data_IF_535506757296
#
_entry.id   IF_535506757296
#
_cell.length_a   1.000
_cell.length_b   1.000
_cell.length_c   1.000
_cell.angle_alpha   90.00
_cell.angle_beta   90.00
_cell.angle_gamma   90.00
#
_symmetry.space_group_name_H-M   'P 1'
#
loop_
_entity.id
_entity.type
_entity.pdbx_description
1 polymer ?
#
# COMPACT_ATOMS: atom_id res chain seq x y z
N UNK A 1 8.86 -4.41 -7.43
CA UNK A 1 10.04 -5.15 -7.15
C UNK A 1 10.70 -6.17 -7.88
N UNK A 2 9.75 -6.90 -8.71
CA UNK A 2 10.12 -7.75 -9.73
C UNK A 2 11.02 -6.96 -11.07
N UNK A 3 9.80 -6.14 -11.74
CA UNK A 3 10.14 -5.29 -12.54
C UNK A 3 11.80 -4.85 -12.60
N UNK A 4 12.07 -4.31 -11.30
CA UNK A 4 13.62 -3.46 -11.20
C UNK A 4 14.18 -4.28 -11.53
N UNK A 5 14.18 -5.34 -10.75
CA UNK A 5 15.28 -6.68 -11.17
C UNK A 5 15.54 -7.10 -12.41
N UNK A 6 14.56 -6.97 -13.02
CA UNK A 6 14.51 -7.68 -14.52
C UNK A 6 15.38 -6.79 -15.44
N UNK A 7 14.65 -5.41 -15.39
CA UNK A 7 15.08 -4.37 -15.85
C UNK A 7 17.02 -3.88 -15.93
N UNK A 8 17.40 -4.34 -14.67
CA UNK A 8 18.44 -4.25 -13.92
C UNK A 8 19.50 -5.61 -14.89
N UNK A 9 18.92 -6.60 -14.62
CA UNK A 9 19.07 -7.87 -15.51
C UNK A 9 20.11 -7.77 -17.20
N UNK A 10 18.48 -6.98 -17.59
CA UNK A 10 18.78 -7.12 -19.08
C UNK A 10 20.02 -6.07 -19.40
N UNK A 11 19.96 -4.50 -18.46
CA UNK A 11 20.55 -3.87 -18.70
C UNK A 11 22.56 -4.56 -18.60
N UNK A 12 22.69 -5.24 -17.66
CA UNK A 12 23.95 -5.97 -17.52
C UNK A 12 23.88 -6.78 -18.64
N UNK A 13 23.21 -7.60 -19.26
CA UNK A 13 23.69 -8.54 -19.80
C UNK A 13 23.54 -7.93 -21.33
N UNK A 14 22.95 -6.50 -21.51
CA UNK A 14 23.25 -5.80 -22.48
C UNK A 14 24.92 -5.28 -22.77
N UNK A 15 25.57 -5.05 -21.34
CA UNK A 15 26.85 -4.83 -21.14
C UNK A 15 27.88 -5.52 -21.45
N UNK A 16 27.48 -6.97 -20.87
CA UNK A 16 28.25 -8.18 -21.17
C UNK A 16 28.35 -8.35 -22.76
N UNK A 17 27.51 -8.41 -23.72
CA UNK A 17 27.49 -8.82 -24.55
C UNK A 17 28.16 -7.45 -26.11
N UNK A 18 28.37 -6.26 -25.54
CA UNK A 18 28.76 -5.39 -25.86
C UNK A 18 30.33 -5.11 -26.48
N UNK A 19 31.06 -5.17 -25.62
CA UNK A 19 32.54 -5.51 -25.56
C UNK A 19 33.16 -3.75 -25.15
N UNK A 20 32.01 -2.56 -25.54
CA UNK A 20 32.12 -1.75 -25.37
C UNK A 20 30.88 -1.04 -24.59
N UNK A 21 31.41 0.07 -23.24
CA UNK A 21 30.17 0.57 -22.77
C UNK A 21 29.44 0.78 -23.67
N UNK A 22 27.99 0.33 -23.75
CA UNK A 22 26.93 1.03 -24.60
C UNK A 22 26.30 1.60 -23.50
N UNK A 23 26.80 2.78 -22.97
CA UNK A 23 25.93 3.75 -21.82
C UNK A 23 24.36 4.32 -22.54
N UNK A 24 24.02 4.04 -23.60
CA UNK A 24 22.50 4.64 -23.97
C UNK A 24 21.80 2.81 -23.15
N UNK A 25 22.36 1.87 -23.65
CA UNK A 25 21.36 0.59 -22.94
C UNK A 25 21.41 0.47 -21.49
N UNK A 26 22.41 0.90 -21.02
CA UNK A 26 22.51 0.78 -19.37
C UNK A 26 21.30 1.78 -19.03
N UNK A 27 21.85 3.04 -19.24
CA UNK A 27 20.64 4.61 -19.04
C UNK A 27 18.80 4.00 -18.95
N UNK A 28 18.64 3.42 -20.06
CA UNK A 28 17.50 2.65 -20.51
C UNK A 28 16.96 1.90 -19.58
N UNK A 29 17.43 0.75 -19.15
CA UNK A 29 17.25 -0.13 -17.99
C UNK A 29 17.24 -0.14 -16.17
N UNK A 30 18.32 1.25 -16.18
CA UNK A 30 17.71 2.29 -15.08
C UNK A 30 16.63 2.58 -14.92
N UNK A 31 16.88 3.76 -16.11
CA UNK A 31 15.22 4.55 -16.51
C UNK A 31 13.99 3.41 -16.07
N UNK A 32 13.82 1.99 -16.39
CA UNK A 32 12.26 1.15 -16.53
C UNK A 32 12.62 1.23 -15.05
N UNK A 33 13.48 0.81 -14.03
CA UNK A 33 13.85 0.54 -12.72
C UNK A 33 13.16 1.64 -11.89
N UNK A 34 13.36 2.78 -12.49
CA UNK A 34 13.25 3.64 -11.55
C UNK A 34 11.48 3.67 -11.72
N UNK A 35 11.03 3.72 -12.95
CA UNK A 35 9.38 3.63 -13.35
C UNK A 35 8.65 2.75 -12.63
N UNK A 36 9.14 1.72 -12.55
CA UNK A 36 8.57 0.45 -11.93
C UNK A 36 8.55 0.94 -10.25
N UNK A 37 9.68 1.34 -9.41
CA UNK A 37 9.84 1.58 -8.24
C UNK A 37 8.61 2.92 -7.57
N UNK A 38 8.70 3.95 -8.83
CA UNK A 38 7.28 4.68 -8.99
C UNK A 38 6.02 4.49 -8.90
N UNK A 39 5.67 3.75 -9.42
CA UNK A 39 4.60 3.26 -9.69
C UNK A 39 4.50 2.11 -8.61
N UNK A 40 4.97 1.06 -8.09
CA UNK A 40 5.10 0.67 -7.18
C UNK A 40 4.65 1.46 -5.85
N UNK A 41 5.41 2.65 -5.58
CA UNK A 41 5.19 3.86 -4.34
C UNK A 41 3.73 4.04 -4.62
N UNK A 42 3.57 4.41 -5.53
CA UNK A 42 1.76 4.95 -5.88
C UNK A 42 1.36 4.33 -5.01
N UNK A 43 1.26 2.59 -5.75
CA UNK A 43 0.11 1.76 -5.31
C UNK A 43 0.17 1.53 -3.74
N UNK A 44 1.39 1.53 -3.43
CA UNK A 44 1.55 1.57 -1.81
C UNK A 44 1.08 2.89 -0.97
N UNK A 45 0.78 3.98 -1.77
CA UNK A 45 0.31 5.21 -1.08
C UNK A 45 -1.19 5.23 -1.04
N UNK A 46 -1.75 4.64 -2.54
CA UNK A 46 -3.12 4.37 -2.55
C UNK A 46 -3.58 3.39 -1.47
N UNK A 47 -3.09 2.42 -0.94
CA UNK A 47 -3.35 0.73 -0.61
C UNK A 47 -3.37 1.90 0.73
N UNK A 48 -2.50 2.50 1.39
CA UNK A 48 -2.12 3.11 2.89
C UNK A 48 -3.61 3.88 3.42
N UNK A 49 -3.98 4.64 1.91
CA UNK A 49 -5.37 5.84 2.10
C UNK A 49 -6.41 5.47 2.20
N UNK A 50 -6.25 4.56 1.43
CA UNK A 50 -7.61 3.23 1.58
C UNK A 50 -7.81 2.81 2.92
N UNK A 51 -6.77 2.04 3.54
CA UNK A 51 -6.68 1.18 4.58
C UNK A 51 -6.90 2.26 5.76
N UNK A 52 -6.59 3.68 5.53
CA UNK A 52 -7.02 4.63 6.94
C UNK A 52 -8.44 4.73 6.51
N UNK A 53 -9.05 5.32 5.55
CA UNK A 53 -10.27 5.32 5.37
C UNK A 53 -11.79 4.29 5.96
N UNK A 54 -10.72 3.14 5.69
CA UNK A 54 -11.90 1.82 6.07
C UNK A 54 -11.90 1.53 7.79
N UNK A 55 -10.37 1.97 8.02
CA UNK A 55 -10.01 1.77 9.61
C UNK A 55 -11.20 2.74 10.15
N UNK A 56 -11.02 4.29 10.20
CA UNK A 56 -12.25 5.04 10.61
C UNK A 56 -13.27 4.41 10.82
N UNK A 57 -13.88 4.31 9.46
CA UNK A 57 -15.57 3.69 9.47
C UNK A 57 -15.66 2.58 10.45
N UNK A 58 -14.85 1.55 10.28
CA UNK A 58 -14.96 0.30 11.39
C UNK A 58 -14.93 0.87 12.61
N UNK A 59 -13.94 2.22 13.50
CA UNK A 59 -13.85 2.36 14.36
C UNK A 59 -15.36 3.24 14.78
N UNK A 60 -15.94 3.76 13.83
CA UNK A 60 -16.88 4.83 13.90
C UNK A 60 -18.20 3.83 14.49
N UNK A 61 -18.25 2.29 13.72
CA UNK A 61 -19.35 1.61 13.63
C UNK A 61 -19.38 0.79 14.82
N UNK A 62 -17.93 0.70 15.16
CA UNK A 62 -17.77 0.03 16.68
C UNK A 62 -18.15 0.63 17.48
N UNK A 63 -18.09 2.21 17.40
CA UNK A 63 -18.52 2.80 19.03
C UNK A 63 -20.05 3.05 18.86
N UNK A 64 -20.84 3.26 17.57
CA UNK A 64 -22.00 3.30 17.73
C UNK A 64 -22.60 2.04 18.29
N UNK A 65 -22.16 0.51 17.95
CA UNK A 65 -21.96 -0.28 18.58
C UNK A 65 -22.19 -0.48 19.98
N UNK A 66 -21.21 -0.02 20.66
CA UNK A 66 -20.77 0.09 21.92
C UNK A 66 -21.32 1.10 22.94
N UNK A 67 -21.96 2.24 22.16
CA UNK A 67 -22.99 3.12 22.54
C UNK A 67 -24.42 2.37 22.20
N UNK A 68 -24.79 1.62 21.79
CA UNK A 68 -25.93 1.32 21.64
C UNK A 68 -25.88 -0.15 22.99
N UNK A 69 -25.25 -0.76 22.89
CA UNK A 69 -24.87 -1.73 23.92
C UNK A 69 -24.82 -1.02 25.46
N UNK A 70 -24.14 -0.06 25.42
CA UNK A 70 -24.39 0.58 27.33
C UNK A 70 -26.13 1.45 27.27
N UNK A 71 -26.76 2.00 26.30
CA UNK A 71 -27.87 2.33 26.11
C UNK A 71 -28.65 0.94 27.19
N UNK A 72 -28.69 0.28 26.47
CA UNK A 72 -29.29 -1.59 26.49
C UNK A 72 -29.36 -1.22 27.65
N UNK A 73 -27.82 -1.77 28.55
CA UNK A 73 -27.30 -1.59 29.84
C UNK A 73 -28.13 -1.02 30.89
N UNK A 74 -28.07 0.21 30.59
CA UNK A 74 -28.59 1.15 31.27
C UNK A 74 -30.02 0.98 31.66
N UNK A 75 -30.58 1.18 30.50
CA UNK A 75 -32.32 1.13 30.50
C UNK A 75 -32.38 0.08 31.09
N UNK A 76 -32.33 -1.22 31.23
CA UNK A 76 -32.49 -2.09 31.43
C UNK A 76 -32.07 -2.32 33.59
N UNK A 77 -31.00 -1.76 33.62
CA UNK A 77 -30.14 -1.39 35.00
C UNK A 77 -31.68 -0.14 35.75
N UNK A 78 -32.47 0.81 34.96
CA UNK A 78 -32.97 1.56 35.75
C UNK A 78 -34.62 0.82 35.60
N UNK A 79 -34.97 -0.18 34.74
CA UNK A 79 -35.98 -1.35 34.96
C UNK A 79 -36.06 -1.59 35.91
N UNK A 80 -34.64 -2.75 36.48
CA UNK A 80 -34.55 -3.15 37.90
C UNK A 80 -34.74 -2.80 39.21
N UNK A 81 -34.68 -1.49 38.84
CA UNK A 81 -34.53 -0.20 40.39
C UNK A 81 -35.71 0.31 40.85
N UNK A 82 -37.19 -0.40 39.79
CA UNK A 82 -38.39 -0.10 39.84
C UNK A 82 -39.14 -1.44 40.50
#
# INVERSE_FOLDING_TARGET
LTGTVLGMIRSFKALAHAGKTDAIQLSLGISEALINTAGGLICAICGIVAYNYFTTRIDNFTYMIDEASYSIIQTLAERQSK
#
